data_IF_589508342099
#
_entry.id   IF_589508342099
#
_cell.length_a   1.000
_cell.length_b   1.000
_cell.length_c   1.000
_cell.angle_alpha   90.00
_cell.angle_beta   90.00
_cell.angle_gamma   90.00
#
_symmetry.space_group_name_H-M   'P 1'
#
loop_
_entity.id
_entity.type
_entity.pdbx_description
1 polymer ?
#
# COMPACT_ATOMS: atom_id res chain seq x y z
N UNK A 1 -33.32 -28.87 13.05
CA UNK A 1 -32.33 -27.85 12.93
C UNK A 1 -32.32 -27.54 14.72
N UNK A 2 -31.62 -27.40 15.59
CA UNK A 2 -32.07 -26.86 16.75
C UNK A 2 -31.51 -25.54 16.72
N UNK A 3 -32.15 -24.93 17.52
CA UNK A 3 -31.48 -23.34 17.81
C UNK A 3 -29.92 -22.75 17.87
N UNK A 4 -29.68 -23.94 18.46
CA UNK A 4 -28.27 -23.71 18.74
C UNK A 4 -27.18 -24.16 17.54
N UNK A 5 -27.54 -24.80 16.77
CA UNK A 5 -26.72 -24.64 15.68
C UNK A 5 -27.28 -23.39 14.36
N UNK A 6 -28.36 -22.98 14.52
CA UNK A 6 -28.69 -21.62 13.90
C UNK A 6 -28.15 -20.58 14.05
N UNK A 7 -27.83 -20.11 15.82
CA UNK A 7 -27.10 -19.69 16.59
C UNK A 7 -25.78 -19.32 16.20
N UNK A 8 -25.01 -20.55 15.94
CA UNK A 8 -23.88 -20.36 15.38
C UNK A 8 -23.47 -20.51 14.28
N UNK A 9 -24.31 -20.89 13.52
CA UNK A 9 -24.19 -20.15 11.87
C UNK A 9 -24.77 -18.73 11.38
N UNK A 10 -25.11 -18.21 12.20
CA UNK A 10 -25.51 -16.45 12.19
C UNK A 10 -24.50 -16.02 12.76
N UNK A 11 -23.51 -16.60 13.91
CA UNK A 11 -22.67 -15.62 14.85
C UNK A 11 -21.20 -15.89 13.44
N UNK A 12 -20.99 -17.08 13.02
CA UNK A 12 -19.58 -17.63 12.15
C UNK A 12 -20.15 -16.51 10.26
N UNK A 13 -20.71 -16.07 9.93
CA UNK A 13 -21.58 -15.71 8.70
C UNK A 13 -21.15 -13.38 9.73
N UNK A 14 -21.45 -13.58 10.74
CA UNK A 14 -21.27 -12.06 11.05
C UNK A 14 -20.25 -12.22 11.26
N UNK A 15 -18.96 -12.93 11.91
CA UNK A 15 -17.50 -13.15 11.55
C UNK A 15 -16.75 -12.63 10.50
N UNK A 16 -16.92 -13.14 9.44
CA UNK A 16 -17.09 -13.39 8.21
C UNK A 16 -17.00 -11.87 7.65
N UNK A 17 -18.10 -11.78 7.60
CA UNK A 17 -18.53 -10.20 7.09
C UNK A 17 -17.79 -8.91 8.18
N UNK A 18 -17.52 -9.36 9.01
CA UNK A 18 -16.78 -8.41 9.35
C UNK A 18 -15.32 -8.32 9.43
N UNK A 19 -14.82 -8.96 8.98
CA UNK A 19 -13.43 -9.28 8.72
C UNK A 19 -13.26 -8.79 7.45
N UNK A 20 -14.03 -9.08 6.40
CA UNK A 20 -14.31 -8.91 4.91
C UNK A 20 -14.53 -7.59 4.61
N UNK A 21 -14.78 -6.28 5.66
CA UNK A 21 -14.97 -5.01 5.66
C UNK A 21 -13.94 -4.75 6.28
N UNK A 22 -13.70 -5.01 7.43
CA UNK A 22 -12.70 -4.44 8.94
C UNK A 22 -11.28 -4.37 8.15
N UNK A 23 -10.52 -5.59 7.35
CA UNK A 23 -9.17 -5.56 6.95
C UNK A 23 -8.90 -4.80 5.88
N UNK A 24 -9.92 -4.36 4.77
CA UNK A 24 -9.74 -3.37 3.98
C UNK A 24 -9.83 -1.93 4.69
N UNK A 25 -10.42 -1.53 5.44
CA UNK A 25 -10.41 -0.35 6.14
C UNK A 25 -9.11 0.02 6.65
N UNK A 26 -8.69 -1.43 7.51
CA UNK A 26 -7.47 -1.31 8.37
C UNK A 26 -6.54 -1.11 7.30
N UNK A 27 -6.19 -1.48 6.06
CA UNK A 27 -5.46 -1.62 5.49
C UNK A 27 -4.93 0.58 4.95
N UNK A 28 -6.29 0.74 4.17
CA UNK A 28 -6.91 1.80 3.62
C UNK A 28 -6.25 3.32 4.90
N UNK A 29 -6.55 2.90 6.07
CA UNK A 29 -6.59 4.44 7.06
C UNK A 29 -5.18 3.63 8.23
N UNK A 30 -4.45 2.84 7.70
CA UNK A 30 -3.07 2.89 8.55
C UNK A 30 -2.17 3.88 7.81
N UNK A 31 -1.72 4.87 8.80
CA UNK A 31 -0.63 5.43 7.59
C UNK A 31 0.66 5.84 8.65
N UNK A 32 1.74 5.45 7.94
CA UNK A 32 2.83 5.56 8.76
C UNK A 32 3.91 6.53 8.21
N UNK A 33 4.85 7.23 8.60
CA UNK A 33 5.95 8.01 8.20
C UNK A 33 6.98 7.17 7.93
N UNK A 34 8.09 7.42 7.02
CA UNK A 34 9.39 7.17 6.90
C UNK A 34 9.95 8.50 6.24
N UNK A 35 11.19 8.53 6.90
CA UNK A 35 12.24 9.59 6.38
C UNK A 35 13.40 8.89 5.26
N UNK A 36 13.77 8.92 4.59
CA UNK A 36 14.74 7.76 3.47
C UNK A 36 14.77 8.76 2.37
N UNK A 37 16.32 7.92 1.75
CA UNK A 37 17.23 8.59 0.97
C UNK A 37 16.45 7.73 -0.41
N UNK A 38 16.30 8.30 -1.50
CA UNK A 38 15.68 7.56 -2.55
C UNK A 38 16.92 7.38 -3.53
N UNK A 39 17.08 5.75 -3.47
CA UNK A 39 17.64 4.51 -3.89
C UNK A 39 17.72 3.77 -5.86
N UNK A 40 16.63 3.97 -5.71
CA UNK A 40 15.93 3.86 -7.27
C UNK A 40 14.43 3.83 -6.89
N UNK A 41 14.26 3.93 -8.29
CA UNK A 41 12.81 3.49 -8.58
C UNK A 41 12.44 2.85 -10.26
N UNK A 42 10.83 2.30 -10.14
CA UNK A 42 10.69 1.22 -11.17
C UNK A 42 9.68 1.26 -11.50
N UNK A 43 9.58 1.08 -13.00
CA UNK A 43 7.71 0.66 -13.14
C UNK A 43 7.38 -0.25 -13.37
N UNK A 44 6.40 -1.16 -12.88
CA UNK A 44 6.39 -2.52 -13.15
C UNK A 44 5.10 -2.63 -13.66
N UNK A 45 4.89 -3.31 -14.72
CA UNK A 45 3.54 -3.74 -15.68
C UNK A 45 3.93 -5.16 -15.62
N UNK A 46 2.61 -5.64 -15.41
CA UNK A 46 1.82 -6.73 -15.08
C UNK A 46 0.66 -7.47 -16.36
N UNK A 47 0.85 -8.22 -17.09
CA UNK A 47 -0.21 -8.90 -17.88
C UNK A 47 -0.71 -9.58 -16.71
N UNK A 48 -2.52 -8.87 -16.58
CA UNK A 48 -3.30 -9.28 -15.79
C UNK A 48 -4.47 -10.07 -16.65
N UNK A 49 -5.25 -9.69 -18.04
CA UNK A 49 -5.62 -10.51 -18.73
C UNK A 49 -5.04 -10.42 -20.15
N UNK A 50 -5.61 -10.92 -21.50
CA UNK A 50 -5.41 -11.01 -22.51
C UNK A 50 -5.70 -9.63 -23.24
N UNK A 51 -4.69 -8.61 -23.80
CA UNK A 51 -4.89 -7.75 -23.86
C UNK A 51 -4.93 -6.45 -23.13
N UNK A 52 -4.84 -6.87 -21.67
CA UNK A 52 -4.91 -6.20 -20.88
C UNK A 52 -3.79 -5.97 -20.06
N UNK A 53 -2.60 -5.00 -19.18
CA UNK A 53 -2.16 -4.67 -17.94
C UNK A 53 -2.00 -3.87 -17.52
N UNK A 54 -1.55 -4.31 -16.15
CA UNK A 54 -1.66 -3.45 -14.93
C UNK A 54 0.10 -2.91 -14.70
N UNK A 55 0.03 -1.38 -14.29
CA UNK A 55 1.20 -1.28 -14.13
C UNK A 55 1.34 -0.57 -12.83
N UNK A 56 2.36 -0.41 -12.28
CA UNK A 56 2.74 0.39 -10.48
C UNK A 56 3.60 0.77 -10.27
N UNK A 57 4.41 1.77 -9.40
CA UNK A 57 5.52 2.33 -9.36
C UNK A 57 6.09 1.66 -8.32
N UNK A 58 7.03 1.39 -8.05
CA UNK A 58 7.78 1.11 -6.78
C UNK A 58 8.98 1.82 -6.58
N UNK A 59 9.62 2.42 -5.35
CA UNK A 59 9.92 3.49 -5.07
C UNK A 59 10.83 3.01 -3.60
N UNK A 60 12.19 2.87 -4.30
CA UNK A 60 12.88 2.07 -3.26
C UNK A 60 14.09 3.02 -2.25
N UNK A 61 13.89 3.06 -1.05
CA UNK A 61 14.93 3.91 -0.22
C UNK A 61 15.30 3.13 1.02
N UNK A 62 16.28 4.31 1.33
CA UNK A 62 17.06 3.79 2.85
C UNK A 62 17.22 5.00 3.61
N UNK A 63 16.94 4.34 4.64
CA UNK A 63 17.08 4.98 6.11
C UNK A 63 18.23 5.73 6.26
N UNK A 64 18.57 6.49 7.43
CA UNK A 64 19.89 6.67 8.00
C UNK A 64 20.96 5.84 8.29
N UNK A 65 20.13 4.32 8.87
CA UNK A 65 20.65 3.19 9.91
C UNK A 65 21.06 2.11 8.45
N UNK A 66 20.55 2.82 7.36
CA UNK A 66 21.25 1.63 6.23
C UNK A 66 19.98 0.52 5.87
N UNK A 67 18.91 0.41 6.36
CA UNK A 67 17.57 0.11 6.28
C UNK A 67 17.17 0.39 4.87
N UNK A 68 16.81 -0.36 3.90
CA UNK A 68 16.30 -0.36 2.96
C UNK A 68 14.54 -0.99 3.07
N UNK A 69 14.07 -0.11 2.42
CA UNK A 69 12.31 -0.15 2.42
C UNK A 69 11.59 0.01 1.02
N UNK A 70 11.07 -0.75 0.82
CA UNK A 70 10.29 -0.37 -1.01
C UNK A 70 8.77 0.11 -0.80
N UNK A 71 8.62 1.15 -1.35
CA UNK A 71 7.42 1.53 -1.40
C UNK A 71 6.38 0.95 -2.50
N UNK A 72 5.06 1.28 -2.33
CA UNK A 72 4.10 1.27 -3.75
C UNK A 72 3.75 2.54 -3.90
N UNK A 73 3.60 2.97 -5.59
CA UNK A 73 2.99 4.34 -5.76
C UNK A 73 2.16 4.47 -6.43
N UNK A 74 0.68 3.93 -6.26
CA UNK A 74 -0.65 3.72 -6.89
C UNK A 74 -1.43 4.34 -6.10
N UNK A 75 -2.62 5.07 -7.26
CA UNK A 75 -4.15 5.82 -7.14
C UNK A 75 -4.77 5.12 -6.11
N UNK A 76 -5.32 5.76 -5.45
CA UNK A 76 -6.26 5.40 -4.55
C UNK A 76 -7.44 6.01 -3.80
N UNK A 77 -8.81 5.13 -4.26
CA UNK A 77 -10.13 6.28 -4.37
C UNK A 77 -10.43 6.44 -2.68
N UNK A 78 -10.11 5.34 -1.78
CA UNK A 78 -9.94 5.76 -0.25
C UNK A 78 -9.50 6.65 0.13
N UNK A 79 -7.79 7.15 -0.57
CA UNK A 79 -7.20 8.61 0.03
C UNK A 79 -7.79 9.66 -0.62
N UNK A 80 -8.29 9.53 -1.98
CA UNK A 80 -8.47 10.85 -3.00
C UNK A 80 -7.14 10.88 -3.75
N UNK A 81 -6.54 9.93 -3.72
CA UNK A 81 -4.70 9.71 -4.16
C UNK A 81 -5.11 9.48 -5.65
N UNK A 82 -4.93 10.51 -6.52
CA UNK A 82 -4.84 10.41 -8.29
C UNK A 82 -3.81 10.86 -9.20
N UNK A 83 -2.92 11.07 -8.34
CA UNK A 83 -1.69 11.43 -8.91
C UNK A 83 -0.02 10.64 -8.64
N UNK A 84 -0.17 9.30 -9.06
CA UNK A 84 0.62 8.49 -8.31
C UNK A 84 2.08 8.63 -9.87
N UNK A 85 1.56 9.16 -10.95
CA UNK A 85 2.80 9.58 -11.97
C UNK A 85 3.51 11.00 -11.64
N UNK A 86 2.80 11.44 -11.39
CA UNK A 86 3.14 12.83 -10.49
C UNK A 86 4.65 12.92 -9.09
N UNK A 87 4.09 12.49 -8.48
CA UNK A 87 4.68 11.68 -7.40
C UNK A 87 6.22 10.49 -7.81
N UNK A 88 5.74 9.88 -8.42
CA UNK A 88 6.82 9.09 -9.13
C UNK A 88 8.30 9.96 -10.14
N UNK A 89 7.34 10.64 -10.66
CA UNK A 89 8.37 12.13 -11.54
C UNK A 89 9.11 12.78 -10.53
N UNK A 90 8.20 13.17 -9.55
CA UNK A 90 8.93 14.15 -8.51
C UNK A 90 10.23 13.53 -7.21
N UNK A 91 9.87 12.36 -6.80
CA UNK A 91 11.14 11.58 -6.34
C UNK A 91 11.93 11.46 -7.00
N UNK A 92 13.08 11.94 -6.61
CA UNK A 92 14.48 11.67 -7.31
C UNK A 92 15.72 11.39 -6.75
N UNK A 93 15.74 10.11 -7.11
CA UNK A 93 17.10 9.50 -6.45
C UNK A 93 18.31 10.57 -6.00
N UNK A 94 19.10 10.05 -5.01
CA UNK A 94 19.81 10.84 -4.09
C UNK A 94 19.32 12.02 -2.84
N UNK A 95 18.22 11.69 -3.08
CA UNK A 95 17.49 13.03 -2.17
C UNK A 95 16.43 12.19 -1.23
N UNK A 96 16.44 13.23 0.03
CA UNK A 96 15.53 12.57 1.11
C UNK A 96 14.50 13.21 1.24
N UNK A 97 13.57 12.11 1.62
CA UNK A 97 12.17 12.79 1.99
C UNK A 97 11.27 12.08 2.64
N UNK A 98 10.51 12.88 3.69
CA UNK A 98 9.62 12.71 4.28
C UNK A 98 8.50 11.76 4.08
N UNK A 99 8.04 10.04 3.68
CA UNK A 99 6.73 9.96 2.92
C UNK A 99 6.11 9.69 3.93
N UNK A 100 4.84 9.80 3.84
CA UNK A 100 3.86 9.49 4.19
C UNK A 100 2.99 8.10 3.66
N UNK A 101 2.96 7.19 4.26
CA UNK A 101 2.58 5.71 3.32
C UNK A 101 0.62 5.08 4.33
N UNK A 102 0.58 4.37 3.33
CA UNK A 102 -0.89 3.44 4.16
C UNK A 102 -0.33 2.23 3.88
N UNK A 103 -1.06 1.22 4.55
CA UNK A 103 -1.39 -0.18 4.12
C UNK A 103 -0.21 -1.08 5.08
N UNK A 104 -0.03 -1.91 4.64
CA UNK A 104 1.04 -2.93 5.72
C UNK A 104 1.68 -3.91 4.30
N UNK A 105 3.20 -4.00 4.65
CA UNK A 105 3.81 -4.35 3.96
C UNK A 105 3.97 -6.12 4.22
N UNK A 106 3.27 -7.18 3.27
CA UNK A 106 3.03 -8.73 3.54
C UNK A 106 4.04 -8.61 2.46
N UNK A 107 4.94 -9.51 2.74
CA UNK A 107 5.99 -10.34 1.53
C UNK A 107 5.17 -11.27 1.08
N UNK A 108 4.24 -12.19 1.43
CA UNK A 108 4.03 -12.79 1.38
C UNK A 108 3.13 -13.02 -0.09
N UNK A 109 2.31 -11.98 -0.13
CA UNK A 109 1.40 -11.16 -1.37
C UNK A 109 2.16 -10.18 -1.75
N UNK A 110 3.22 -9.95 -1.49
CA UNK A 110 3.92 -8.47 -2.65
C UNK A 110 2.94 -7.42 -2.45
N UNK A 111 2.42 -7.14 -1.14
CA UNK A 111 2.00 -6.06 -1.25
C UNK A 111 3.03 -5.14 -0.18
N UNK A 112 2.75 -3.61 -0.72
CA UNK A 112 3.74 -2.92 0.01
C UNK A 112 3.29 -2.00 0.20
N UNK A 113 3.72 -1.20 1.59
CA UNK A 113 3.08 0.34 1.77
C UNK A 113 2.85 1.04 0.53
N UNK A 114 1.71 2.46 0.43
CA UNK A 114 1.70 2.95 -0.78
C UNK A 114 1.76 4.40 -0.17
N UNK A 115 2.24 5.27 -0.87
CA UNK A 115 3.00 6.61 -0.44
C UNK A 115 1.91 7.21 -1.37
N UNK A 116 1.32 8.10 0.04
CA UNK A 116 0.25 9.23 -0.36
C UNK A 116 0.61 10.46 -0.42
N UNK A 117 1.19 10.82 0.47
CA UNK A 117 2.37 12.33 0.08
C UNK A 117 4.02 12.11 0.66
N UNK A 118 4.35 13.21 0.00
CA UNK A 118 5.68 13.15 0.32
C UNK A 118 6.39 14.90 0.64
N UNK A 119 7.52 14.78 1.54
CA UNK A 119 7.88 16.14 1.55
C UNK A 119 9.59 15.96 1.77
N UNK A 120 10.50 16.90 0.66
CA UNK A 120 11.51 17.32 0.49
C UNK A 120 11.95 17.57 2.10
N UNK A 121 13.20 17.08 2.57
CA UNK A 121 13.86 16.83 3.74
C UNK A 121 15.11 17.49 3.53
N UNK A 122 15.40 19.10 3.94
CA UNK A 122 16.82 19.60 3.30
C UNK A 122 17.35 19.44 4.98
#
# INVERSE_FOLDING_TARGET
MSNRSLLGCLTAIALVVIAVIAVPVMNFSNDHTYTVTITDKERVTTQVAEGQTDSKYLIYGEDKNGKTYVFEDTDTLFRGKFNSSDVYGALKEGETYELTVIGFRVHIFNWYENIIDFKVVK
#
